data_IF_315006650290
#
_entry.id   IF_315006650290
#
_cell.length_a   1.000
_cell.length_b   1.000
_cell.length_c   1.000
_cell.angle_alpha   90.00
_cell.angle_beta   90.00
_cell.angle_gamma   90.00
#
_symmetry.space_group_name_H-M   'P 1'
#
loop_
_entity.id
_entity.type
_entity.pdbx_description
1 polymer ?
#
# COMPACT_ATOMS: atom_id res chain seq x y z
N UNK A 1 24.31 -36.54 19.73
CA UNK A 1 23.04 -36.77 19.71
C UNK A 1 22.10 -35.50 20.04
N UNK A 2 21.77 -34.84 21.23
CA UNK A 2 21.75 -33.78 22.08
C UNK A 2 21.72 -32.05 20.76
N UNK A 3 22.84 -31.92 20.00
CA UNK A 3 23.28 -30.90 19.40
C UNK A 3 22.94 -30.71 18.41
N UNK A 4 22.47 -32.13 17.81
CA UNK A 4 21.92 -32.07 16.45
C UNK A 4 20.48 -32.41 16.28
N UNK A 5 19.93 -32.44 17.87
CA UNK A 5 18.35 -32.18 17.83
C UNK A 5 18.14 -30.70 17.90
N UNK A 6 18.78 -30.23 18.98
CA UNK A 6 19.13 -28.56 19.02
C UNK A 6 18.66 -27.77 17.84
N UNK A 7 19.87 -28.38 17.33
CA UNK A 7 19.94 -27.69 15.54
C UNK A 7 19.13 -27.66 14.87
N UNK A 8 18.18 -29.00 14.60
CA UNK A 8 17.21 -29.37 14.04
C UNK A 8 16.28 -28.72 14.35
N UNK A 9 15.45 -28.44 15.31
CA UNK A 9 14.59 -27.92 16.23
C UNK A 9 15.02 -26.41 15.92
N UNK A 10 15.99 -25.63 16.19
CA UNK A 10 16.23 -24.29 15.36
C UNK A 10 15.74 -23.95 14.34
N UNK A 11 16.57 -24.70 13.38
CA UNK A 11 16.49 -24.80 12.29
C UNK A 11 14.77 -24.75 11.76
N UNK A 12 14.08 -26.01 12.13
CA UNK A 12 12.45 -25.60 11.83
C UNK A 12 11.95 -24.29 12.49
N UNK A 13 12.40 -24.22 13.91
CA UNK A 13 10.96 -22.98 14.04
C UNK A 13 11.62 -21.68 13.81
N UNK A 14 12.77 -21.23 13.22
CA UNK A 14 13.46 -20.24 12.01
C UNK A 14 13.06 -20.33 10.90
N UNK A 15 12.67 -21.41 10.54
CA UNK A 15 12.13 -21.45 9.33
C UNK A 15 10.19 -20.93 9.11
N UNK A 16 9.75 -21.85 10.30
CA UNK A 16 8.22 -21.15 10.58
C UNK A 16 8.01 -19.99 10.70
N UNK A 17 9.34 -19.56 11.58
CA UNK A 17 9.15 -17.89 12.17
C UNK A 17 8.89 -17.10 10.98
N UNK A 18 9.78 -17.41 9.85
CA UNK A 18 9.88 -16.68 8.73
C UNK A 18 8.96 -16.59 7.30
N UNK A 19 8.29 -17.48 7.69
CA UNK A 19 6.98 -18.15 6.32
C UNK A 19 5.76 -16.86 6.91
N UNK A 20 5.69 -16.19 5.47
CA UNK A 20 4.71 -15.92 5.15
C UNK A 20 3.40 -16.13 5.37
N UNK A 21 2.58 -15.29 6.38
CA UNK A 21 1.61 -15.73 6.70
C UNK A 21 0.68 -14.72 5.91
N UNK A 22 -0.42 -15.86 4.96
CA UNK A 22 -1.48 -15.38 4.00
C UNK A 22 -2.74 -15.12 4.80
N UNK A 23 -3.72 -14.24 4.00
CA UNK A 23 -4.84 -13.74 4.60
C UNK A 23 -6.16 -14.79 3.88
N UNK A 24 -6.72 -15.11 5.04
CA UNK A 24 -7.88 -15.95 4.39
C UNK A 24 -8.99 -15.16 3.30
N UNK A 25 -9.36 -14.00 3.73
CA UNK A 25 -10.37 -13.23 2.88
C UNK A 25 -9.71 -12.32 2.01
N UNK A 26 -10.10 -11.19 1.35
CA UNK A 26 -10.24 -10.30 0.49
C UNK A 26 -9.93 -8.84 1.86
N UNK A 27 -8.90 -8.84 2.30
CA UNK A 27 -8.35 -7.73 2.89
C UNK A 27 -7.93 -6.58 2.38
N UNK A 28 -8.75 -5.18 2.74
CA UNK A 28 -8.38 -4.31 1.97
C UNK A 28 -7.91 -3.57 3.37
N UNK A 29 -6.24 -3.14 2.82
CA UNK A 29 -5.44 -2.39 4.36
C UNK A 29 -5.27 -1.10 3.81
N UNK A 30 -6.52 -0.32 2.78
CA UNK A 30 -6.31 1.53 2.92
C UNK A 30 -7.74 1.65 4.13
N UNK A 31 -7.38 2.85 4.63
CA UNK A 31 -8.94 3.79 4.78
C UNK A 31 -9.56 4.74 3.37
N UNK A 32 -10.74 4.47 3.17
CA UNK A 32 -11.47 5.06 2.33
C UNK A 32 -11.36 6.53 2.09
N UNK A 33 -10.94 7.41 0.77
CA UNK A 33 -10.64 8.43 0.98
C UNK A 33 -8.94 9.10 0.89
N UNK A 34 -8.81 8.33 2.21
CA UNK A 34 -6.95 8.05 2.16
C UNK A 34 -5.68 8.87 1.23
N UNK A 35 -6.23 7.68 0.22
CA UNK A 35 -5.17 7.36 -1.05
C UNK A 35 -5.14 8.90 -1.72
N UNK A 36 -6.49 9.51 -1.69
CA UNK A 36 -5.98 11.67 -2.23
C UNK A 36 -4.88 12.09 -1.12
N UNK A 37 -4.41 11.66 0.36
CA UNK A 37 -3.68 12.62 1.07
C UNK A 37 -2.30 11.51 1.04
N UNK A 38 -1.77 10.93 -0.23
CA UNK A 38 -0.83 9.76 -0.59
C UNK A 38 -1.14 9.18 0.66
N UNK A 39 -2.16 8.17 0.94
CA UNK A 39 -2.09 7.05 2.51
C UNK A 39 -1.76 7.67 3.05
N UNK A 40 -1.51 8.21 4.20
CA UNK A 40 -0.27 8.58 5.38
C UNK A 40 -0.94 8.10 6.25
N UNK A 41 -1.89 7.26 6.12
CA UNK A 41 -2.78 6.41 7.27
C UNK A 41 -3.13 5.52 7.29
N UNK A 42 -3.38 4.64 8.15
CA UNK A 42 -4.39 3.61 8.08
C UNK A 42 -4.95 3.05 9.17
N UNK A 43 -6.30 2.66 9.19
CA UNK A 43 -6.88 1.85 10.62
C UNK A 43 -6.85 0.51 10.02
N UNK A 44 -5.91 -0.32 11.02
CA UNK A 44 -5.65 -1.88 11.09
C UNK A 44 -7.18 -2.21 11.57
N UNK A 45 -7.62 -3.47 11.38
CA UNK A 45 -9.25 -4.36 11.84
C UNK A 45 -9.23 -4.50 13.13
N UNK A 46 -7.70 -4.61 14.41
CA UNK A 46 -7.77 -4.50 15.63
C UNK A 46 -7.79 -3.06 16.24
N UNK A 47 -8.03 -2.19 15.35
CA UNK A 47 -8.19 -0.58 15.88
C UNK A 47 -6.73 -0.07 15.61
N UNK A 48 -6.04 -0.85 15.44
CA UNK A 48 -4.39 0.32 15.33
C UNK A 48 -4.37 0.95 14.51
N UNK A 49 -3.70 2.50 14.57
CA UNK A 49 -3.81 3.38 13.52
C UNK A 49 -2.11 2.94 13.42
N UNK A 50 -1.93 3.05 11.86
CA UNK A 50 -0.75 3.13 11.84
C UNK A 50 -0.56 4.61 10.55
N UNK A 51 0.34 5.36 11.01
CA UNK A 51 0.72 6.97 10.21
C UNK A 51 1.75 7.14 9.84
N UNK A 52 2.35 8.19 8.84
CA UNK A 52 3.18 8.44 8.35
C UNK A 52 2.95 10.35 9.85
N UNK A 53 4.01 10.34 10.65
CA UNK A 53 4.10 11.40 11.74
C UNK A 53 4.63 12.45 11.07
N UNK A 54 4.12 13.92 10.84
CA UNK A 54 4.57 14.80 11.04
C UNK A 54 5.64 15.75 11.40
N UNK A 55 5.42 15.06 12.44
CA UNK A 55 6.35 15.69 13.82
C UNK A 55 7.75 14.58 13.97
N UNK A 56 7.96 13.86 13.46
CA UNK A 56 9.35 13.61 12.64
C UNK A 56 9.65 12.80 11.24
N UNK A 57 9.44 13.89 10.64
CA UNK A 57 10.06 13.65 9.16
C UNK A 57 8.77 12.37 8.20
N UNK A 58 7.48 12.47 8.87
CA UNK A 58 7.05 11.52 8.15
C UNK A 58 7.47 9.99 8.28
N UNK A 59 7.90 9.63 9.62
CA UNK A 59 8.12 8.14 9.27
C UNK A 59 7.30 7.35 9.91
N UNK A 60 7.49 5.77 9.84
CA UNK A 60 6.36 5.38 10.35
C UNK A 60 6.10 5.35 12.10
N UNK A 61 4.77 5.15 11.96
CA UNK A 61 3.98 4.98 13.67
C UNK A 61 3.19 4.58 13.91
N UNK A 62 2.83 4.24 15.00
CA UNK A 62 1.54 3.20 15.28
C UNK A 62 1.18 4.05 16.31
N UNK A 63 -0.33 3.85 16.79
CA UNK A 63 -0.85 4.65 18.11
C UNK A 63 -2.43 3.90 17.99
N UNK A 64 -3.02 3.75 19.29
CA UNK A 64 -4.04 3.60 19.63
C UNK A 64 -5.29 4.15 19.15
N UNK A 65 -6.36 4.54 18.84
CA UNK A 65 -7.43 5.21 18.07
C UNK A 65 -7.94 6.31 19.12
N UNK A 66 -7.51 5.69 20.55
CA UNK A 66 -7.97 6.84 21.42
C UNK A 66 -6.29 8.16 21.57
N UNK A 67 -5.88 7.91 20.71
CA UNK A 67 -4.65 8.85 20.92
C UNK A 67 -2.89 8.15 21.71
N UNK A 68 -3.50 7.24 22.43
CA UNK A 68 -2.75 6.10 23.22
C UNK A 68 -1.61 5.52 22.76
N UNK A 69 -0.72 5.04 23.21
CA UNK A 69 0.65 3.69 23.08
C UNK A 69 1.26 4.44 21.15
N UNK A 70 1.41 5.76 21.25
CA UNK A 70 2.05 6.21 20.67
C UNK A 70 4.09 5.78 20.29
N UNK A 71 3.79 5.03 19.10
CA UNK A 71 5.23 3.87 18.85
C UNK A 71 5.12 4.26 17.68
N UNK A 72 6.84 4.45 18.08
CA UNK A 72 7.74 4.65 16.33
C UNK A 72 7.82 2.93 15.87
N UNK A 73 7.52 2.98 14.74
CA UNK A 73 7.80 1.77 13.89
C UNK A 73 8.75 1.35 13.02
N UNK A 74 9.14 2.64 12.16
CA UNK A 74 10.09 2.53 11.54
C UNK A 74 11.11 4.13 11.50
N UNK A 75 12.29 4.41 10.88
CA UNK A 75 12.78 5.20 10.33
C UNK A 75 12.08 5.83 9.25
N UNK A 76 12.10 4.53 7.91
CA UNK A 76 10.84 4.93 6.93
C UNK A 76 10.19 6.46 6.96
N UNK A 77 10.64 6.91 6.20
CA UNK A 77 9.36 7.73 5.38
C UNK A 77 8.54 7.01 4.89
N UNK A 78 7.07 7.24 5.32
CA UNK A 78 5.91 6.15 4.48
C UNK A 78 4.76 7.04 4.28
N UNK A 79 3.98 6.11 2.92
CA UNK A 79 3.42 7.01 2.16
C UNK A 79 2.15 5.47 1.51
N UNK A 80 1.67 5.52 0.97
CA UNK A 80 0.28 4.42 0.28
C UNK A 80 -0.03 3.55 1.73
N UNK A 81 0.36 3.56 2.96
CA UNK A 81 0.12 2.90 4.27
C UNK A 81 -0.73 1.97 3.82
N UNK A 82 -0.78 0.80 4.23
CA UNK A 82 -1.68 -0.45 4.70
C UNK A 82 -1.54 -1.14 5.37
N UNK A 83 -2.50 -2.03 5.90
CA UNK A 83 -2.30 -3.04 7.68
C UNK A 83 -3.19 -4.27 7.08
N UNK A 84 -2.96 -5.31 7.48
CA UNK A 84 -3.11 -6.39 7.46
C UNK A 84 -3.28 -6.90 9.05
N UNK A 85 -3.21 -7.96 9.65
CA UNK A 85 -3.49 -8.49 10.63
C UNK A 85 -1.74 -8.89 11.23
N UNK A 86 -1.35 -9.18 10.75
CA UNK A 86 0.59 -9.94 10.41
C UNK A 86 1.33 -8.41 10.06
N UNK A 87 1.00 -7.79 8.65
CA UNK A 87 2.06 -7.00 7.98
C UNK A 87 1.51 -5.36 7.77
N UNK A 88 2.22 -4.54 7.94
CA UNK A 88 2.53 -2.97 7.52
C UNK A 88 2.55 -3.23 6.00
N UNK A 89 2.28 -2.39 4.98
CA UNK A 89 2.44 -2.26 3.75
C UNK A 89 2.31 -0.66 3.34
N UNK A 90 3.85 0.17 2.73
CA UNK A 90 4.04 1.12 2.84
C UNK A 90 4.95 1.05 1.39
N UNK A 91 4.70 2.41 0.53
CA UNK A 91 5.96 3.14 -0.59
C UNK A 91 6.66 3.77 0.76
N UNK A 92 8.08 3.22 0.72
CA UNK A 92 9.60 4.16 1.58
C UNK A 92 9.98 5.00 0.77
N UNK A 93 9.82 6.31 0.79
CA UNK A 93 10.16 7.26 0.51
C UNK A 93 11.35 8.55 1.02
N UNK A 94 12.77 7.30 1.44
CA UNK A 94 13.91 8.07 1.96
C UNK A 94 14.45 8.71 1.11
N UNK A 95 15.10 10.11 1.52
CA UNK A 95 15.83 10.78 0.90
C UNK A 95 17.30 9.94 1.00
N UNK A 96 17.70 9.90 -0.17
CA UNK A 96 19.27 9.58 -0.33
C UNK A 96 19.78 10.75 -0.86
N UNK A 97 21.01 10.90 0.46
CA UNK A 97 22.08 12.30 -0.27
C UNK A 97 23.21 11.78 -0.73
N UNK A 98 23.71 11.70 -2.00
CA UNK A 98 24.72 11.62 -2.71
C UNK A 98 25.68 12.70 -2.25
N UNK A 99 26.62 12.23 -1.39
CA UNK A 99 27.90 13.03 -1.50
C UNK A 99 29.40 12.63 -3.13
N UNK A 100 29.46 13.67 -3.64
CA UNK A 100 29.60 15.11 -3.29
C UNK A 100 28.39 15.90 -3.87
N UNK A 101 27.65 15.64 -4.27
CA UNK A 101 26.13 16.06 -4.72
C UNK A 101 25.08 16.01 -3.83
N UNK A 102 25.22 16.50 -2.88
CA UNK A 102 23.85 16.65 -1.97
C UNK A 102 23.12 17.50 -1.59
N UNK A 103 22.37 18.35 -3.09
CA UNK A 103 22.03 19.07 -3.94
C UNK A 103 21.29 18.56 -4.31
N UNK A 104 21.73 17.19 -5.05
CA UNK A 104 20.48 16.01 -5.64
C UNK A 104 20.20 14.85 -4.48
N UNK A 105 18.83 15.91 -4.39
CA UNK A 105 17.79 14.68 -3.71
C UNK A 105 17.32 13.73 -4.09
N UNK A 106 18.24 12.27 -4.16
CA UNK A 106 16.97 11.25 -4.96
C UNK A 106 15.82 10.18 -4.05
N UNK A 107 14.67 10.43 -4.36
CA UNK A 107 13.57 9.92 -3.42
C UNK A 107 13.71 8.40 -3.83
N UNK A 108 14.14 7.02 -3.24
CA UNK A 108 13.28 6.12 -3.32
C UNK A 108 12.35 5.45 -3.33
N UNK A 109 11.14 5.67 -4.14
CA UNK A 109 10.14 5.14 -3.18
C UNK A 109 9.92 3.69 -3.88
N UNK A 110 9.84 2.94 -2.73
CA UNK A 110 10.23 1.75 -3.05
C UNK A 110 8.82 0.96 -2.34
N UNK A 111 8.45 -0.18 -2.60
CA UNK A 111 6.90 -1.34 -2.08
C UNK A 111 8.03 -1.63 -1.11
N UNK A 112 7.18 -1.71 0.17
CA UNK A 112 7.82 -2.22 1.07
C UNK A 112 7.00 -2.90 1.89
N UNK A 113 6.96 -4.03 2.80
CA UNK A 113 6.40 -4.99 3.90
C UNK A 113 7.05 -5.24 5.24
N UNK A 114 6.34 -4.46 6.40
CA UNK A 114 7.01 -5.03 7.66
C UNK A 114 5.97 -5.62 8.36
N UNK A 115 6.79 -6.67 9.39
CA UNK A 115 6.34 -7.51 9.97
C UNK A 115 5.74 -6.82 11.72
N UNK A 116 4.42 -6.90 11.76
CA UNK A 116 3.11 -5.68 13.04
C UNK A 116 3.93 -6.19 14.27
N UNK A 117 4.64 -7.68 14.38
CA UNK A 117 5.10 -8.35 16.06
C UNK A 117 6.14 -8.22 16.27
N UNK A 118 7.44 -7.90 14.89
CA UNK A 118 8.57 -7.88 15.22
C UNK A 118 9.38 -6.92 14.75
N UNK A 119 8.37 -5.84 14.30
CA UNK A 119 9.28 -4.49 13.55
C UNK A 119 10.29 -4.12 13.59
N UNK A 120 10.76 -5.68 12.59
CA UNK A 120 12.39 -5.80 12.03
C UNK A 120 12.49 -4.94 10.87
N UNK A 121 13.57 -5.31 10.38
CA UNK A 121 13.87 -4.26 8.95
C UNK A 121 13.09 -5.21 8.11
N UNK A 122 12.16 -4.12 7.21
CA UNK A 122 11.20 -4.12 6.08
C UNK A 122 12.20 -4.84 4.98
N UNK A 123 11.27 -5.55 4.10
CA UNK A 123 11.81 -6.27 3.44
C UNK A 123 10.94 -5.61 1.92
N UNK A 124 11.47 -5.44 0.83
CA UNK A 124 11.42 -4.94 -0.43
C UNK A 124 10.53 -5.76 -1.48
N UNK A 125 9.19 -5.47 -1.66
CA UNK A 125 8.35 -6.19 -2.50
C UNK A 125 8.75 -5.54 -3.58
N UNK A 126 8.91 -4.32 -3.87
CA UNK A 126 9.37 -3.85 -4.91
C UNK A 126 10.62 -2.91 -5.05
N UNK A 127 11.67 -2.63 -5.51
CA UNK A 127 13.41 -1.58 -5.68
C UNK A 127 12.83 -0.92 -6.35
N UNK A 128 11.57 -0.86 -7.65
CA UNK A 128 11.42 0.44 -8.32
C UNK A 128 10.74 1.82 -7.38
N UNK A 129 10.37 2.54 -8.42
CA UNK A 129 9.48 3.66 -8.07
C UNK A 129 8.39 3.63 -7.93
N UNK A 130 7.52 2.96 -7.14
CA UNK A 130 6.20 2.72 -6.55
C UNK A 130 5.36 3.63 -6.00
N UNK A 131 3.94 3.75 -6.33
CA UNK A 131 3.02 4.72 -6.12
C UNK A 131 1.82 4.04 -5.52
N UNK A 132 1.08 4.55 -5.25
CA UNK A 132 -0.71 4.71 -5.30
C UNK A 132 -0.84 2.56 -4.46
N UNK A 133 0.06 2.35 -3.74
CA UNK A 133 -0.16 0.98 -3.22
C UNK A 133 -1.41 0.60 -2.57
N UNK A 134 -2.05 -0.53 -2.33
CA UNK A 134 -3.13 -0.83 -2.33
C UNK A 134 -3.52 -2.16 -1.92
N UNK A 135 -3.77 -2.54 -0.76
CA UNK A 135 -3.71 -3.99 -0.62
C UNK A 135 -5.07 -5.02 -0.69
N UNK A 136 -5.09 -6.01 -1.53
CA UNK A 136 -6.06 -6.63 -1.78
C UNK A 136 -6.15 -7.77 -1.64
N UNK A 137 -6.59 -8.58 -0.52
CA UNK A 137 -6.69 -10.09 -0.08
C UNK A 137 -4.81 -10.14 0.66
N UNK A 138 -4.19 -11.21 -0.49
CA UNK A 138 -2.48 -11.12 -0.69
C UNK A 138 -1.71 -10.86 -1.78
N UNK A 139 -2.29 -9.90 -2.45
CA UNK A 139 -1.28 -9.03 -3.29
C UNK A 139 -1.57 -7.36 -2.83
N UNK A 140 -0.88 -6.81 -3.57
CA UNK A 140 -0.60 -5.72 -3.39
C UNK A 140 -0.47 -4.74 -4.57
N UNK A 141 -1.34 -4.33 -5.41
CA UNK A 141 -1.77 -3.21 -6.56
C UNK A 141 -0.77 -1.84 -6.20
N UNK A 142 -0.16 -1.48 -7.82
CA UNK A 142 0.43 -0.05 -7.16
C UNK A 142 0.41 0.14 -8.53
N UNK A 143 1.27 1.57 -8.79
CA UNK A 143 1.73 1.96 -9.83
C UNK A 143 3.48 1.86 -9.45
N UNK A 144 3.66 0.90 -10.70
CA UNK A 144 5.39 0.85 -10.77
C UNK A 144 6.10 1.86 -12.07
N UNK A 145 7.09 2.31 -12.01
CA UNK A 145 7.73 3.53 -12.83
C UNK A 145 9.02 2.45 -13.27
N UNK A 146 9.17 2.50 -14.55
CA UNK A 146 10.27 2.05 -14.86
C UNK A 146 10.83 2.99 -16.23
N UNK A 147 12.05 2.39 -17.07
CA UNK A 147 12.55 3.85 -17.86
C UNK A 147 11.72 3.80 -19.52
N UNK A 148 11.46 2.25 -19.32
CA UNK A 148 11.15 2.03 -20.68
C UNK A 148 9.42 2.21 -21.19
N UNK A 149 8.46 1.64 -20.14
CA UNK A 149 7.03 1.75 -20.28
C UNK A 149 6.45 2.83 -18.96
N UNK A 150 7.27 3.26 -18.43
CA UNK A 150 6.89 4.72 -17.32
C UNK A 150 6.18 4.02 -16.19
N UNK A 151 5.08 4.93 -16.40
CA UNK A 151 4.33 4.17 -15.10
C UNK A 151 3.25 3.62 -15.78
N UNK A 152 2.71 2.42 -15.02
CA UNK A 152 2.09 1.13 -15.18
C UNK A 152 1.66 0.56 -14.02
N UNK A 153 0.28 -0.20 -14.01
CA UNK A 153 -0.19 -0.90 -13.09
C UNK A 153 0.39 -2.18 -13.19
N UNK A 154 0.67 -2.58 -11.55
CA UNK A 154 1.19 -3.41 -11.19
C UNK A 154 0.66 -4.20 -10.08
N UNK A 155 0.98 -5.90 -9.97
CA UNK A 155 0.49 -6.37 -8.51
C UNK A 155 1.78 -7.02 -8.40
N UNK A 156 1.69 -7.44 -6.74
CA UNK A 156 2.93 -8.43 -5.97
C UNK A 156 2.36 -8.89 -4.93
N UNK A 157 2.73 -10.43 -4.89
CA UNK A 157 1.72 -10.74 -3.74
C UNK A 157 2.74 -10.35 -2.37
N UNK A 158 2.05 -10.54 -1.38
CA UNK A 158 2.40 -10.03 -0.03
C UNK A 158 3.74 -10.52 0.61
N UNK A 159 4.19 -12.06 -0.35
CA UNK A 159 5.54 -12.90 0.06
C UNK A 159 6.60 -12.04 -0.82
N UNK A 160 6.50 -11.15 -2.42
CA UNK A 160 7.25 -10.76 -2.86
C UNK A 160 7.44 -11.32 -3.89
N UNK A 161 6.79 -12.32 -3.91
CA UNK A 161 6.31 -13.19 -5.70
C UNK A 161 5.45 -12.71 -6.33
N UNK A 162 5.94 -13.35 -7.17
CA UNK A 162 4.61 -13.28 -8.76
C UNK A 162 4.26 -11.21 -9.19
N UNK A 163 5.26 -10.49 -9.04
CA UNK A 163 5.46 -9.40 -9.39
C UNK A 163 5.29 -9.40 -11.09
N UNK A 164 3.92 -8.41 -11.49
CA UNK A 164 4.11 -8.82 -13.07
C UNK A 164 3.06 -6.94 -12.87
N UNK A 165 3.24 -6.66 -14.62
CA UNK A 165 2.66 -6.26 -15.05
C UNK A 165 0.63 -6.25 -14.93
N UNK A 166 -0.34 -5.92 -14.74
CA UNK A 166 -1.34 -6.32 -14.82
C UNK A 166 -1.94 -5.21 -16.09
N UNK A 167 -1.63 -4.05 -16.00
CA UNK A 167 -2.22 -3.08 -17.31
C UNK A 167 -0.98 -1.73 -17.95
N UNK A 168 -1.28 -1.57 -18.63
CA UNK A 168 -0.35 -0.27 -19.11
C UNK A 168 -0.87 1.11 -18.52
N UNK A 169 -2.20 0.87 -18.42
CA UNK A 169 -2.56 2.10 -18.13
C UNK A 169 -2.44 2.62 -16.55
N UNK A 170 -1.88 3.18 -16.13
CA UNK A 170 -1.58 3.83 -14.71
C UNK A 170 -2.76 3.99 -13.80
N UNK A 171 -3.38 3.53 -13.50
CA UNK A 171 -4.99 3.45 -12.30
C UNK A 171 -4.40 3.97 -11.16
N UNK A 172 -4.66 5.30 -11.11
CA UNK A 172 -4.52 5.65 -9.68
C UNK A 172 -6.01 4.96 -8.33
N UNK A 173 -5.39 4.25 -7.76
CA UNK A 173 -6.43 4.20 -7.00
C UNK A 173 -6.99 5.24 -5.91
N UNK A 174 -8.23 4.89 -5.46
CA UNK A 174 -9.24 5.72 -4.43
C UNK A 174 -9.77 5.23 -3.57
N UNK A 175 -10.22 3.79 -3.76
CA UNK A 175 -10.14 3.49 -2.56
C UNK A 175 -10.76 2.01 -3.27
N UNK A 176 -10.69 0.93 -2.06
CA UNK A 176 -10.84 -0.51 -2.21
C UNK A 176 -11.76 -1.16 -1.37
N UNK A 177 -12.94 -1.77 -2.17
CA UNK A 177 -13.84 -2.73 -1.56
C UNK A 177 -14.19 -4.06 -1.67
N UNK A 178 -13.71 -5.09 -1.07
CA UNK A 178 -13.37 -6.46 -1.38
C UNK A 178 -12.42 -6.66 -2.43
N UNK A 179 -12.82 -7.00 -3.55
CA UNK A 179 -12.10 -7.66 -4.80
C UNK A 179 -11.89 -6.26 -5.84
N UNK A 180 -12.39 -5.23 -5.57
CA UNK A 180 -12.38 -4.21 -7.02
C UNK A 180 -12.22 -2.97 -5.94
N UNK A 181 -10.85 -2.79 -6.86
CA UNK A 181 -10.33 -0.80 -6.68
C UNK A 181 -10.68 0.10 -7.68
N UNK A 182 -11.40 1.04 -7.06
CA UNK A 182 -11.67 2.06 -7.42
C UNK A 182 -10.80 3.22 -8.19
N UNK A 183 -11.09 3.45 -8.88
CA UNK A 183 -10.17 5.29 -9.38
C UNK A 183 -11.31 5.93 -10.80
N UNK A 184 -10.39 7.11 -10.50
CA UNK A 184 -11.34 7.78 -11.80
C UNK A 184 -10.22 7.53 -12.79
N UNK A 185 -10.69 7.70 -14.13
CA UNK A 185 -10.34 7.45 -15.03
C UNK A 185 -9.26 8.76 -15.31
N UNK A 186 -8.42 7.67 -16.29
CA UNK A 186 -7.16 8.30 -17.12
C UNK A 186 -7.43 10.00 -17.95
N UNK A 187 -6.54 10.35 -17.89
CA UNK A 187 -6.34 11.59 -18.69
C UNK A 187 -7.56 12.52 -18.78
N UNK A 188 -8.28 12.88 -20.24
CA UNK A 188 -9.80 14.03 -19.90
C UNK A 188 -10.90 12.81 -19.34
N UNK A 189 -10.88 11.49 -19.09
CA UNK A 189 -11.73 10.35 -18.63
C UNK A 189 -11.86 10.95 -16.40
N UNK A 190 -13.02 12.11 -16.50
CA UNK A 190 -13.44 12.34 -14.97
C UNK A 190 -14.32 10.78 -14.39
N UNK A 191 -14.78 9.85 -15.11
CA UNK A 191 -15.75 8.79 -14.67
C UNK A 191 -14.97 8.31 -13.79
N UNK A 192 -16.12 7.47 -12.96
CA UNK A 192 -15.65 6.34 -11.78
C UNK A 192 -16.06 5.03 -12.74
N UNK A 193 -14.66 4.77 -12.31
CA UNK A 193 -14.08 2.73 -13.18
C UNK A 193 -13.64 1.95 -11.49
N UNK A 194 -13.89 0.80 -11.78
CA UNK A 194 -13.43 -0.06 -10.66
C UNK A 194 -12.49 -1.09 -11.81
N UNK A 195 -11.69 -1.65 -11.30
CA UNK A 195 -10.71 -2.74 -11.43
C UNK A 195 -11.02 -3.91 -10.57
N UNK A 196 -11.78 -5.22 -11.20
CA UNK A 196 -11.57 -6.23 -10.63
C UNK A 196 -10.51 -7.14 -10.35
N UNK A 197 -9.55 -7.58 -9.45
CA UNK A 197 -8.61 -8.07 -9.41
C UNK A 197 -8.63 -9.51 -9.36
N UNK A 198 -10.04 -9.98 -9.73
CA UNK A 198 -10.39 -11.92 -9.57
C UNK A 198 -10.54 -11.91 -11.07
N UNK A 199 -11.04 -11.30 -12.19
CA UNK A 199 -10.67 -10.94 -13.71
C UNK A 199 -9.94 -10.60 -14.24
N UNK A 200 -9.16 -9.60 -13.77
CA UNK A 200 -8.10 -8.78 -14.35
C UNK A 200 -8.98 -7.74 -15.15
N UNK A 201 -10.10 -7.20 -15.15
CA UNK A 201 -11.14 -6.10 -16.17
C UNK A 201 -11.38 -5.14 -15.07
N UNK A 202 -11.13 -4.29 -16.26
CA UNK A 202 -12.00 -2.70 -15.83
C UNK A 202 -13.27 -2.92 -16.16
N UNK A 203 -14.15 -2.02 -15.46
CA UNK A 203 -15.63 -1.48 -15.66
C UNK A 203 -15.99 -0.60 -15.45
N UNK A 204 -16.93 0.61 -16.22
CA UNK A 204 -17.24 2.14 -15.88
C UNK A 204 -18.47 1.75 -14.81
N UNK A 205 -18.29 2.07 -13.50
CA UNK A 205 -19.07 2.16 -12.44
C UNK A 205 -20.37 3.69 -12.62
N UNK A 206 -19.71 4.42 -12.72
CA UNK A 206 -20.55 6.10 -13.16
C UNK A 206 -19.97 7.25 -14.09
N UNK A 207 -20.58 7.25 -15.18
CA UNK A 207 -20.20 8.14 -16.38
C UNK A 207 -20.68 9.39 -15.74
N UNK A 208 -19.80 10.18 -16.16
CA UNK A 208 -19.66 11.58 -15.44
C UNK A 208 -18.70 12.68 -15.56
N UNK A 209 -18.34 13.61 -15.02
CA UNK A 209 -17.20 14.29 -14.68
C UNK A 209 -17.10 14.88 -13.03
N UNK A 210 -16.82 13.66 -12.01
CA UNK A 210 -16.25 13.57 -10.72
C UNK A 210 -14.89 13.57 -10.52
N UNK A 211 -14.47 14.04 -9.11
CA UNK A 211 -13.23 14.03 -8.87
C UNK A 211 -13.52 13.35 -7.34
N UNK A 212 -12.48 13.19 -6.71
CA UNK A 212 -12.05 12.46 -5.86
C UNK A 212 -12.94 11.97 -5.42
N UNK A 213 -13.40 10.67 -5.77
CA UNK A 213 -14.38 9.42 -5.47
C UNK A 213 -13.40 9.06 -4.00
N UNK A 214 -14.41 8.34 -3.54
CA UNK A 214 -14.65 7.78 -1.67
C UNK A 214 -15.50 6.49 -2.05
N UNK A 215 -15.25 5.40 -1.98
CA UNK A 215 -16.11 4.13 -1.41
C UNK A 215 -15.91 3.73 -0.16
N UNK A 216 -17.42 4.13 -0.05
CA UNK A 216 -17.67 3.26 1.98
C UNK A 216 -18.58 2.22 1.52
N UNK A 217 -17.78 0.59 2.04
CA UNK A 217 -19.80 -0.43 1.42
C UNK A 217 -20.05 0.08 0.18
N UNK A 218 -21.53 -0.21 -0.09
CA UNK A 218 -22.24 0.38 -1.03
C UNK A 218 -22.37 1.64 -1.62
N UNK A 219 -21.79 2.92 -1.23
CA UNK A 219 -21.92 4.50 -0.84
C UNK A 219 -20.34 4.97 -1.62
N UNK A 220 -20.82 5.56 -2.87
CA UNK A 220 -19.93 6.39 -3.80
C UNK A 220 -20.08 7.62 -2.99
N UNK A 221 -19.07 8.51 -2.55
CA UNK A 221 -18.78 9.30 -2.28
C UNK A 221 -17.78 10.58 -3.44
N UNK A 222 -18.36 11.78 -4.06
CA UNK A 222 -17.37 12.19 -4.91
C UNK A 222 -17.93 13.83 -5.02
N UNK A 223 -16.94 14.57 -5.77
CA UNK A 223 -17.46 15.72 -5.99
C UNK A 223 -18.01 16.37 -7.40
N UNK A 224 -19.00 16.70 -7.64
CA UNK A 224 -19.69 16.71 -9.11
C UNK A 224 -19.05 18.18 -9.49
N UNK A 225 -18.43 18.14 -10.39
CA UNK A 225 -17.71 19.21 -10.98
C UNK A 225 -18.84 20.38 -12.18
N UNK A 226 -19.77 19.38 -12.66
CA UNK A 226 -20.79 19.88 -13.75
C UNK A 226 -21.97 20.68 -12.58
N UNK A 227 -21.97 20.03 -11.13
CA UNK A 227 -22.60 21.05 -10.15
C UNK A 227 -21.85 21.87 -9.41
N UNK A 228 -20.99 22.54 -9.63
CA UNK A 228 -20.16 23.17 -8.40
C UNK A 228 -19.71 22.61 -7.61
N UNK A 229 -19.06 21.42 -7.91
CA UNK A 229 -18.48 20.68 -6.25
C UNK A 229 -19.29 20.27 -5.43
N UNK A 230 -20.79 19.99 -5.66
CA UNK A 230 -21.15 19.89 -4.47
C UNK A 230 -21.61 18.68 -4.44
#
# INVERSE_FOLDING_TARGET
ILVLAAGVGFGVYHHKSNETKFNDDYINGNTAGNLYNAGIFCTAADGTIYFANPSDSSKLYSMNSDGSDLTKISDDVATFINADDNYIYYVRNNPVFTEPFSFLTINTDSLCRLDRSKHKKSILLDSSASLYASLVGNKVYYLHYDDKDFTTFYEVGIDGADSHQVDKTPYRPCSVVGQYIYFNGVSNDHNIWRFDTVTDTSELVLKGNYYMPAVIGDTIFFLDNENNYT
#
